data_IF_497131803170
#
_entry.id   IF_497131803170
#
_cell.length_a   1.000
_cell.length_b   1.000
_cell.length_c   1.000
_cell.angle_alpha   90.00
_cell.angle_beta   90.00
_cell.angle_gamma   90.00
#
_symmetry.space_group_name_H-M   'P 1'
#
loop_
_entity.id
_entity.type
_entity.pdbx_description
1 polymer ?
#
# COMPACT_ATOMS: atom_id res chain seq x y z
N UNK A 1 8.65 27.21 -7.61
CA UNK A 1 7.85 27.69 -7.08
C UNK A 1 6.60 27.08 -7.07
N UNK A 2 6.01 27.04 -8.68
CA UNK A 2 4.72 26.31 -9.04
C UNK A 2 4.67 24.60 -8.19
N UNK A 3 5.65 24.44 -8.50
CA UNK A 3 5.61 22.65 -8.24
C UNK A 3 5.80 22.40 -6.86
N UNK A 4 6.34 22.99 -5.77
CA UNK A 4 6.43 23.22 -4.51
C UNK A 4 4.84 23.14 -4.03
N UNK A 5 4.17 24.45 -4.31
CA UNK A 5 3.07 24.90 -4.04
C UNK A 5 2.00 23.44 -4.67
N UNK A 6 1.88 22.70 -5.72
CA UNK A 6 1.53 21.43 -5.89
C UNK A 6 1.54 20.57 -5.05
N UNK A 7 2.96 20.35 -4.43
CA UNK A 7 3.02 19.35 -4.01
C UNK A 7 2.27 19.40 -2.07
N UNK A 8 2.57 20.31 -1.81
CA UNK A 8 1.80 20.93 -0.36
C UNK A 8 0.39 20.79 -0.54
N UNK A 9 -0.10 21.02 -1.83
CA UNK A 9 -1.46 20.75 -1.73
C UNK A 9 -1.77 19.27 -1.95
N UNK A 10 -1.54 18.74 -2.13
CA UNK A 10 -1.35 16.74 -2.49
C UNK A 10 -0.90 16.39 -1.09
N UNK A 11 -0.10 16.96 -0.15
CA UNK A 11 0.32 17.05 1.38
C UNK A 11 -1.07 16.62 1.81
N UNK A 12 -1.87 17.65 1.83
CA UNK A 12 -3.42 17.90 2.71
C UNK A 12 -4.30 16.72 1.59
N UNK A 13 -4.59 16.89 0.60
CA UNK A 13 -5.40 16.22 -0.17
C UNK A 13 -5.07 14.75 0.17
N UNK A 14 -3.94 14.24 0.00
CA UNK A 14 -3.61 12.50 0.20
C UNK A 14 -3.91 12.37 1.99
N UNK A 15 -3.99 13.34 2.44
CA UNK A 15 -3.83 12.82 4.08
C UNK A 15 -5.50 12.84 4.08
N UNK A 16 -6.71 13.31 3.43
CA UNK A 16 -7.92 13.54 3.63
C UNK A 16 -8.41 12.41 2.71
N UNK A 17 -7.62 11.90 1.96
CA UNK A 17 -8.20 10.37 0.91
C UNK A 17 -7.85 9.11 1.73
N UNK A 18 -6.66 9.50 2.54
CA UNK A 18 -6.25 8.33 2.81
C UNK A 18 -7.53 7.73 4.51
N UNK A 19 -7.64 9.17 5.09
CA UNK A 19 -8.66 8.92 5.95
C UNK A 19 -9.99 8.45 5.41
N UNK A 20 -10.46 9.05 4.19
CA UNK A 20 -11.78 8.81 3.63
C UNK A 20 -11.50 7.33 3.45
N UNK A 21 -10.67 6.58 2.69
CA UNK A 21 -10.90 4.95 2.40
C UNK A 21 -10.40 4.40 3.61
N UNK A 22 -9.63 4.91 4.39
CA UNK A 22 -9.64 3.90 5.94
C UNK A 22 -10.82 4.02 6.32
N UNK A 23 -11.84 5.37 6.68
CA UNK A 23 -12.80 5.07 7.58
C UNK A 23 -13.95 4.05 6.55
N UNK A 24 -13.92 4.14 5.65
CA UNK A 24 -15.11 2.82 4.62
C UNK A 24 -14.20 1.72 4.15
N UNK A 25 -13.07 1.23 4.68
CA UNK A 25 -12.55 -0.34 4.35
C UNK A 25 -13.23 -1.20 5.22
N UNK A 26 -12.99 -2.31 4.74
CA UNK A 26 -12.92 -3.53 6.06
C UNK A 26 -11.77 -3.96 6.87
N UNK A 27 -11.74 -3.77 8.31
CA UNK A 27 -10.08 -3.32 8.73
C UNK A 27 -9.53 -5.22 8.96
N UNK A 28 -10.30 -5.88 8.73
CA UNK A 28 -10.10 -7.40 8.40
C UNK A 28 -9.37 -7.68 7.33
N UNK A 29 -9.84 -7.45 6.38
CA UNK A 29 -9.39 -7.49 5.05
C UNK A 29 -8.77 -7.12 4.57
N UNK A 30 -8.49 -5.73 4.50
CA UNK A 30 -6.92 -4.47 4.04
C UNK A 30 -6.19 -4.34 5.13
N UNK A 31 -5.20 -3.80 4.35
CA UNK A 31 -3.59 -3.15 5.43
C UNK A 31 -4.55 -2.09 5.31
N UNK A 32 -4.57 -0.60 6.37
CA UNK A 32 -4.16 0.83 6.01
C UNK A 32 -3.58 1.27 5.19
N UNK A 33 -4.30 2.05 4.67
CA UNK A 33 -3.45 3.01 3.44
C UNK A 33 -2.83 4.39 4.19
N UNK A 34 -1.81 4.66 3.81
CA UNK A 34 -1.36 6.10 3.82
C UNK A 34 -1.10 6.84 2.92
N UNK A 35 -1.11 8.33 3.07
CA UNK A 35 -1.05 9.59 2.02
C UNK A 35 -0.17 9.39 1.44
N UNK A 36 1.15 8.54 1.26
CA UNK A 36 1.55 8.32 0.02
C UNK A 36 1.70 7.07 -1.06
N UNK A 37 0.51 6.17 -0.43
CA UNK A 37 -0.58 5.47 -1.63
C UNK A 37 -1.54 6.98 -2.76
N UNK A 38 -1.60 7.94 -1.99
CA UNK A 38 -2.78 8.78 -2.61
C UNK A 38 -1.76 10.09 -3.02
N UNK A 39 -0.66 10.02 -2.93
CA UNK A 39 0.03 11.04 -3.20
C UNK A 39 0.82 11.29 -4.28
N UNK A 40 0.67 11.89 -5.76
CA UNK A 40 0.80 11.39 -7.19
C UNK A 40 2.85 11.99 -7.00
N UNK A 41 3.46 12.50 -6.43
CA UNK A 41 4.63 13.25 -6.20
C UNK A 41 5.13 12.41 -4.92
N UNK A 42 4.43 10.79 -4.16
CA UNK A 42 5.47 10.32 -3.26
C UNK A 42 5.59 8.98 -3.80
N UNK A 43 6.51 8.09 -3.63
CA UNK A 43 6.55 6.81 -3.88
C UNK A 43 6.21 5.95 -2.67
N UNK A 44 4.86 4.91 -3.25
CA UNK A 44 4.93 3.94 -2.32
C UNK A 44 5.60 3.48 -1.41
N UNK A 45 5.78 3.62 -0.22
CA UNK A 45 7.36 2.73 -0.25
C UNK A 45 6.49 1.20 0.29
N UNK A 46 7.05 0.48 -0.70
CA UNK A 46 6.99 -1.32 -0.63
C UNK A 46 7.94 -1.30 0.82
N UNK A 47 7.04 -1.39 1.67
CA UNK A 47 7.57 -2.64 2.88
C UNK A 47 7.85 -3.57 3.25
N UNK A 48 7.46 -4.66 1.82
CA UNK A 48 7.72 -5.84 1.54
C UNK A 48 8.89 -6.76 1.28
N UNK A 49 9.59 -7.65 1.54
CA UNK A 49 10.71 -8.14 1.14
C UNK A 49 10.50 -8.38 -0.27
N UNK A 50 11.30 -7.80 -1.67
CA UNK A 50 10.79 -8.20 -3.14
C UNK A 50 11.01 -9.87 -3.00
N UNK A 51 10.11 -10.11 -3.96
CA UNK A 51 10.43 -11.74 -4.06
C UNK A 51 11.51 -11.89 -5.15
N UNK A 52 12.07 -12.53 -4.89
CA UNK A 52 13.65 -12.87 -5.78
C UNK A 52 13.67 -14.45 -5.87
N UNK A 53 14.27 -15.25 -6.91
CA UNK A 53 14.24 -16.75 -7.48
C UNK A 53 15.03 -17.30 -6.03
N UNK A 54 16.10 -16.57 -5.03
CA UNK A 54 16.42 -17.16 -4.17
C UNK A 54 15.54 -16.97 -2.55
N UNK A 55 14.51 -16.39 -2.64
CA UNK A 55 13.11 -16.09 -2.02
C UNK A 55 11.62 -17.01 -1.77
N UNK A 56 11.89 -17.00 -3.16
CA UNK A 56 10.79 -17.22 -3.90
C UNK A 56 9.85 -18.94 -2.72
N UNK A 57 10.46 -19.43 -2.42
CA UNK A 57 10.44 -20.94 -1.95
C UNK A 57 9.39 -20.50 -0.25
N UNK A 58 9.67 -19.38 0.09
CA UNK A 58 9.54 -19.18 1.80
C UNK A 58 7.75 -19.26 1.21
N UNK A 59 7.32 -18.46 -0.30
CA UNK A 59 5.19 -18.64 0.15
C UNK A 59 5.18 -20.19 0.02
N UNK A 60 6.04 -20.72 -0.40
CA UNK A 60 5.18 -22.75 0.13
C UNK A 60 4.66 -22.65 1.15
N UNK A 61 5.43 -22.23 2.53
CA UNK A 61 5.19 -22.22 3.81
C UNK A 61 3.75 -22.15 3.80
N UNK A 62 3.50 -20.76 3.16
CA UNK A 62 1.68 -20.40 3.59
C UNK A 62 0.94 -20.63 2.70
N UNK A 63 1.02 -21.57 1.27
CA UNK A 63 0.70 -22.09 0.28
C UNK A 63 -0.42 -23.22 1.23
N UNK A 64 -1.44 -22.59 1.09
CA UNK A 64 -2.75 -24.08 1.75
C UNK A 64 -2.92 -24.81 0.64
N UNK A 65 -2.57 -26.30 1.44
CA UNK A 65 -2.53 -27.74 0.72
C UNK A 65 -3.97 -27.34 0.47
N UNK A 66 -3.57 -27.40 -1.15
CA UNK A 66 -4.87 -28.06 -2.19
C UNK A 66 -5.44 -29.13 -1.38
N UNK A 67 -6.71 -29.25 -1.08
CA UNK A 67 -7.56 -30.27 -1.62
C UNK A 67 -8.01 -30.29 -2.77
N UNK A 68 -7.25 -31.21 -3.30
CA UNK A 68 -7.34 -31.96 -4.31
C UNK A 68 -7.94 -33.09 -4.16
N UNK A 69 -9.07 -33.43 -5.08
CA UNK A 69 -9.50 -34.64 -5.33
C UNK A 69 -9.57 -35.98 -4.42
#
# INVERSE_FOLDING_TARGET
>A
MAEAKRREAWDHTSTVLAMIFNANRDPKRQTPAGPADFHPYRKATNRGIPLKAANIGILKAFAKKGRGP
#
